data_IF_167017407199
#
_entry.id   IF_167017407199
#
_cell.length_a   1.000
_cell.length_b   1.000
_cell.length_c   1.000
_cell.angle_alpha   90.00
_cell.angle_beta   90.00
_cell.angle_gamma   90.00
#
_symmetry.space_group_name_H-M   'P 1'
#
loop_
_entity.id
_entity.type
_entity.pdbx_description
1 polymer ?
#
# COMPACT_ATOMS: atom_id res chain seq x y z
N UNK A 1 18.19 -38.67 0.30
CA UNK A 1 17.58 -37.44 1.48
C UNK A 1 18.63 -36.47 1.56
N UNK A 2 17.49 -35.21 1.11
CA UNK A 2 17.59 -34.02 1.22
C UNK A 2 16.51 -33.61 1.49
N UNK A 3 15.82 -32.94 2.76
CA UNK A 3 14.23 -32.54 2.56
C UNK A 3 13.84 -31.51 1.80
N UNK A 4 12.40 -31.37 1.09
CA UNK A 4 12.32 -30.74 0.06
C UNK A 4 12.08 -29.15 0.66
N UNK A 5 13.02 -28.26 0.85
CA UNK A 5 12.98 -26.76 1.35
C UNK A 5 13.88 -25.59 1.06
N UNK A 6 13.52 -25.36 -0.71
CA UNK A 6 14.27 -24.45 -1.26
C UNK A 6 13.20 -23.76 -2.40
N UNK A 7 12.15 -23.86 -2.68
CA UNK A 7 11.03 -23.62 -3.40
C UNK A 7 10.47 -22.45 -2.51
N UNK A 8 11.22 -21.49 -1.39
CA UNK A 8 10.86 -20.71 -0.83
C UNK A 8 11.45 -19.31 -1.05
N UNK A 9 12.39 -19.31 -1.67
CA UNK A 9 13.47 -18.69 -1.73
C UNK A 9 13.56 -17.86 -3.13
N UNK A 10 12.24 -18.04 -3.79
CA UNK A 10 12.19 -17.73 -5.11
C UNK A 10 11.79 -16.12 -4.83
N UNK A 11 12.53 -14.87 -5.17
CA UNK A 11 12.07 -13.81 -5.65
C UNK A 11 12.05 -12.52 -4.32
N UNK A 12 12.47 -12.81 -3.21
CA UNK A 12 12.52 -12.12 -2.31
C UNK A 12 14.21 -10.91 -2.43
N UNK A 13 13.91 -9.86 -3.21
CA UNK A 13 15.27 -8.98 -3.45
C UNK A 13 15.55 -8.39 -2.59
N UNK A 14 15.19 -8.63 -1.03
CA UNK A 14 15.20 -7.86 0.53
C UNK A 14 15.68 -8.84 1.50
N UNK A 15 16.58 -8.10 2.26
CA UNK A 15 16.77 -9.19 3.73
C UNK A 15 15.53 -9.07 4.14
N UNK A 16 14.94 -10.55 4.74
CA UNK A 16 13.92 -10.81 6.29
C UNK A 16 13.75 -9.73 6.74
N UNK A 17 14.58 -8.55 7.50
CA UNK A 17 14.53 -7.77 8.40
C UNK A 17 13.37 -6.79 7.28
N UNK A 18 13.63 -6.41 5.95
CA UNK A 18 13.63 -5.05 5.53
C UNK A 18 12.19 -5.90 4.98
N UNK A 19 11.92 -6.76 4.22
CA UNK A 19 10.50 -7.59 4.25
C UNK A 19 9.15 -7.56 5.21
N UNK A 20 9.87 -7.84 5.86
CA UNK A 20 9.11 -7.81 7.42
C UNK A 20 8.82 -6.14 8.09
N UNK A 21 9.74 -5.20 7.94
CA UNK A 21 9.46 -4.13 8.09
C UNK A 21 8.62 -3.04 6.52
N UNK A 22 8.67 -3.26 6.12
CA UNK A 22 7.59 -3.28 4.55
C UNK A 22 6.63 -3.49 4.80
N UNK A 23 6.53 -4.95 4.98
CA UNK A 23 4.98 -5.73 5.17
C UNK A 23 4.13 -4.88 6.59
N UNK A 24 4.93 -4.69 7.66
CA UNK A 24 4.17 -3.93 9.03
C UNK A 24 4.15 -2.55 8.04
N UNK A 25 4.69 -1.81 7.61
CA UNK A 25 4.16 -0.56 7.02
C UNK A 25 3.51 -0.31 6.18
N UNK A 26 3.17 -1.00 5.43
CA UNK A 26 1.56 -1.66 4.24
C UNK A 26 0.29 -1.69 5.24
N UNK A 27 1.15 -2.62 6.25
CA UNK A 27 -0.60 -3.18 6.88
C UNK A 27 -0.78 -2.10 7.40
N UNK A 28 0.13 -0.72 8.54
CA UNK A 28 -0.07 0.11 9.00
C UNK A 28 -0.70 1.19 8.50
N UNK A 29 -0.09 1.59 7.06
CA UNK A 29 -1.24 2.38 6.43
C UNK A 29 -2.39 2.01 5.84
N UNK A 30 -2.18 0.83 5.53
CA UNK A 30 -3.77 0.65 4.73
C UNK A 30 -4.81 0.63 6.30
N UNK A 31 -4.33 -0.18 7.45
CA UNK A 31 -5.19 0.30 8.91
C UNK A 31 -5.53 1.96 8.98
N UNK A 32 -4.81 2.55 8.82
CA UNK A 32 -4.77 4.05 8.41
C UNK A 32 -5.56 4.34 7.50
N UNK A 33 -5.22 4.46 6.80
CA UNK A 33 -6.28 4.85 5.68
C UNK A 33 -8.04 4.21 5.61
N UNK A 34 -8.35 2.82 5.89
CA UNK A 34 -9.09 2.79 6.25
C UNK A 34 -9.74 3.23 7.15
N UNK A 35 -8.65 3.79 8.39
CA UNK A 35 -9.36 3.69 9.66
C UNK A 35 -10.00 5.30 9.74
N UNK A 36 -9.33 5.99 9.07
CA UNK A 36 -9.06 7.90 8.46
C UNK A 36 -10.77 7.81 7.33
N UNK A 37 -10.20 7.19 6.85
CA UNK A 37 -11.64 7.14 5.61
C UNK A 37 -13.00 6.83 6.31
N UNK A 38 -13.07 5.53 6.50
CA UNK A 38 -14.27 4.66 7.07
C UNK A 38 -14.98 5.80 8.08
N UNK A 39 -14.31 6.68 9.05
CA UNK A 39 -14.27 7.77 10.33
C UNK A 39 -15.18 9.05 9.02
N UNK A 40 -14.41 9.26 8.09
CA UNK A 40 -15.05 10.37 7.71
C UNK A 40 -16.16 9.82 6.38
N UNK A 41 -16.29 8.91 6.47
CA UNK A 41 -17.54 8.18 5.37
C UNK A 41 -18.65 8.11 6.22
N UNK A 42 -18.77 7.76 8.19
CA UNK A 42 -19.69 7.73 8.93
C UNK A 42 -19.94 9.14 9.31
N UNK A 43 -19.07 10.29 9.57
CA UNK A 43 -19.14 11.45 9.92
C UNK A 43 -19.91 11.77 9.02
N UNK A 44 -20.17 11.79 6.94
CA UNK A 44 -20.78 12.19 6.00
C UNK A 44 -21.94 11.22 6.06
N UNK A 45 -22.48 10.00 6.11
CA UNK A 45 -23.45 9.52 6.12
C UNK A 45 -24.38 10.08 7.41
N UNK A 46 -23.59 10.28 8.65
CA UNK A 46 -24.32 10.22 9.53
C UNK A 46 -25.34 12.23 9.34
N UNK A 47 -24.14 12.74 8.54
CA UNK A 47 -24.98 13.99 8.60
C UNK A 47 -25.43 14.79 7.78
N UNK A 48 -26.31 13.99 7.17
CA UNK A 48 -27.59 14.01 5.35
C UNK A 48 -27.67 15.14 5.17
N UNK A 49 -27.93 16.10 6.14
CA UNK A 49 -28.73 17.49 5.45
C UNK A 49 -27.30 18.30 4.93
N UNK A 50 -26.16 17.50 4.48
CA UNK A 50 -24.86 18.40 4.17
C UNK A 50 -24.55 17.96 2.94
N UNK A 51 -25.16 17.28 2.41
CA UNK A 51 -25.26 17.03 0.65
C UNK A 51 -24.38 17.81 -0.06
N UNK A 52 -23.73 18.74 0.46
CA UNK A 52 -22.92 19.57 -0.57
C UNK A 52 -21.83 19.16 -1.13
N UNK A 53 -21.52 20.22 -2.79
CA UNK A 53 -20.68 19.82 -3.15
C UNK A 53 -19.02 18.74 -2.64
N UNK A 54 -19.00 19.74 -1.50
CA UNK A 54 -17.65 19.45 -0.09
C UNK A 54 -17.54 18.16 -0.18
N UNK A 55 -19.06 17.55 -0.06
CA UNK A 55 -19.12 16.00 1.06
C UNK A 55 -18.69 14.95 -0.23
N UNK A 56 -19.16 15.12 -1.57
CA UNK A 56 -18.84 14.42 -2.62
C UNK A 56 -17.34 14.42 -3.09
N UNK A 57 -16.79 15.45 -2.73
CA UNK A 57 -15.17 15.28 -2.72
C UNK A 57 -14.54 14.53 -1.72
N UNK A 58 -14.69 14.83 -0.73
CA UNK A 58 -14.11 14.24 0.60
C UNK A 58 -15.12 12.27 0.55
N UNK A 59 -15.54 11.78 0.12
CA UNK A 59 -16.00 10.97 -0.35
C UNK A 59 -14.86 10.44 -1.72
N UNK A 60 -15.05 11.48 -2.60
CA UNK A 60 -13.98 10.28 -3.83
C UNK A 60 -12.51 10.68 -3.39
N UNK A 61 -12.29 11.40 -2.47
CA UNK A 61 -10.53 11.72 -1.89
C UNK A 61 -10.57 10.27 -1.16
N UNK A 62 -11.53 9.78 -0.57
CA UNK A 62 -11.62 8.77 0.49
C UNK A 62 -11.47 7.59 -0.35
N UNK A 63 -11.83 7.57 -1.41
CA UNK A 63 -12.52 6.16 -1.95
C UNK A 63 -10.87 6.21 -2.85
N UNK A 64 -10.38 7.47 -3.70
CA UNK A 64 -9.10 7.09 -4.51
C UNK A 64 -7.73 6.94 -3.57
N UNK A 65 -8.08 6.82 -2.34
CA UNK A 65 -6.78 6.64 -1.56
C UNK A 65 -7.25 5.24 -0.98
N UNK A 66 -8.08 4.37 -0.83
CA UNK A 66 -8.27 2.85 -1.08
C UNK A 66 -7.53 2.50 -2.36
N UNK A 67 -8.56 3.30 -3.22
CA UNK A 67 -7.72 2.71 -4.82
C UNK A 67 -6.41 2.36 -4.68
N UNK A 68 -5.35 3.58 -4.26
CA UNK A 68 -4.36 3.93 -3.99
C UNK A 68 -3.71 2.92 -3.41
N UNK A 69 -4.21 2.99 -2.12
CA UNK A 69 -3.88 1.79 -0.82
C UNK A 69 -3.63 0.01 -1.42
N UNK A 70 -5.01 0.20 -2.26
CA UNK A 70 -4.68 -1.30 -3.16
C UNK A 70 -4.03 -2.06 -3.99
N UNK A 71 -3.97 -0.65 -4.78
CA UNK A 71 -3.91 -0.92 -6.57
C UNK A 71 -2.25 -0.54 -6.21
N UNK A 72 -1.93 0.92 -5.63
CA UNK A 72 -0.77 1.16 -6.07
C UNK A 72 0.41 1.18 -5.20
N UNK A 73 0.47 0.45 -4.10
CA UNK A 73 0.91 0.22 -2.79
C UNK A 73 1.65 -1.07 -3.41
N UNK A 74 0.75 -2.33 -3.71
CA UNK A 74 1.25 -4.07 -3.93
C UNK A 74 2.17 -3.87 -5.80
N UNK A 75 1.58 -2.71 -5.98
CA UNK A 75 2.12 -2.36 -7.87
C UNK A 75 3.66 -1.74 -7.39
N UNK A 76 3.63 -1.06 -6.06
CA UNK A 76 5.40 -0.61 -6.03
C UNK A 76 6.27 -1.33 -5.13
N UNK A 77 5.64 -2.52 -4.17
CA UNK A 77 6.33 -3.34 -3.57
C UNK A 77 7.05 -4.12 -4.98
N UNK A 78 5.77 -4.76 -5.66
CA UNK A 78 6.31 -5.39 -6.96
C UNK A 78 7.64 -4.85 -6.99
N UNK A 79 7.48 -3.99 -8.06
CA UNK A 79 8.26 -3.08 -8.93
C UNK A 79 9.80 -3.19 -7.93
N UNK A 80 9.58 -2.83 -6.49
CA UNK A 80 10.72 -2.37 -5.67
C UNK A 80 11.06 -3.82 -5.44
N UNK A 81 10.14 -5.07 -5.55
CA UNK A 81 11.21 -6.32 -5.69
C UNK A 81 11.73 -7.02 -6.94
N UNK A 82 10.89 -6.40 -7.65
CA UNK A 82 11.49 -7.05 -9.09
C UNK A 82 13.10 -6.49 -10.00
N UNK A 83 12.68 -4.99 -9.44
CA UNK A 83 13.50 -4.08 -9.81
C UNK A 83 14.95 -4.13 -8.84
N UNK A 84 14.78 -4.78 -7.79
CA UNK A 84 15.56 -4.67 -6.74
C UNK A 84 17.27 -5.27 -7.58
N UNK A 85 17.88 -5.35 -8.14
CA UNK A 85 19.34 -5.27 -9.01
C UNK A 85 19.18 -4.94 -10.50
N UNK A 86 18.62 -4.04 -10.80
CA UNK A 86 19.24 -3.12 -11.80
C UNK A 86 19.09 -1.63 -11.91
N UNK A 87 18.74 -0.67 -10.54
CA UNK A 87 18.62 0.65 -11.12
C UNK A 87 19.06 1.59 -10.04
N UNK A 88 19.22 0.54 -9.03
CA UNK A 88 19.62 1.37 -7.27
C UNK A 88 20.87 2.09 -7.84
N UNK A 89 21.90 1.66 -8.58
CA UNK A 89 22.70 2.57 -8.98
C UNK A 89 22.65 3.11 -9.71
N UNK A 90 21.97 2.50 -11.12
CA UNK A 90 22.07 3.51 -12.51
C UNK A 90 20.74 4.81 -12.15
N UNK A 91 19.77 5.03 -11.23
CA UNK A 91 19.05 5.73 -10.96
C UNK A 91 19.54 6.76 -10.43
N UNK A 92 20.72 6.60 -9.62
CA UNK A 92 22.01 7.89 -8.64
C UNK A 92 22.80 8.00 -9.99
N UNK A 93 22.54 8.24 -11.18
CA UNK A 93 23.11 8.79 -12.71
C UNK A 93 22.76 9.08 -13.36
N UNK A 94 21.59 9.81 -13.32
CA UNK A 94 21.35 10.88 -14.64
C UNK A 94 20.13 11.56 -13.86
#
# INVERSE_FOLDING_TARGET
>A
TTPDLDSDTWELAYSYPITTLLTVSYATIFIAGLLGNFAVITIVLRNHHMRSVTNIFICNLSLADLLVTVFVEPLTLLQNIIVGWHWGAAACWC
#
